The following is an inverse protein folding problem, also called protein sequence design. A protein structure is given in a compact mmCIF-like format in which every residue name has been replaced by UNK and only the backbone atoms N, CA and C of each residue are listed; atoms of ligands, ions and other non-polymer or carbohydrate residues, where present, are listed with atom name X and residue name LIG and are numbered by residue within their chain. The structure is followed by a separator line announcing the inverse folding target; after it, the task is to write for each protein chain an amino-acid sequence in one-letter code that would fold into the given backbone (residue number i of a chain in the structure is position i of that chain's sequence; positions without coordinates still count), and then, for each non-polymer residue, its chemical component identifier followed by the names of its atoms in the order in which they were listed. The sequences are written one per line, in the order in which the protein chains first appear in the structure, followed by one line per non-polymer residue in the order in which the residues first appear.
data_IF_070145709319
#
_entry.id   IF_070145709319
#
_cell.length_a   1.000
_cell.length_b   1.000
_cell.length_c   1.000
_cell.angle_alpha   90.00
_cell.angle_beta   90.00
_cell.angle_gamma   90.00
#
_symmetry.space_group_name_H-M   'P 1'
#
loop_
_entity.id
_entity.type
_entity.pdbx_description
1 polymer ?
#
# COMPACT_ATOMS: atom_id res chain seq x y z
N UNK A 1 -79.68 39.93 41.29
CA UNK A 1 -78.77 40.60 41.41
C UNK A 1 -76.92 39.98 40.79
N UNK A 2 -76.22 39.57 39.95
CA UNK A 2 -76.44 40.48 38.49
C UNK A 2 -75.11 39.85 37.25
N UNK A 3 -76.05 40.17 36.16
CA UNK A 3 -75.56 39.35 34.93
C UNK A 3 -73.87 40.14 34.67
N UNK A 4 -73.47 39.52 34.76
CA UNK A 4 -72.12 40.67 33.76
C UNK A 4 -71.22 39.54 32.77
N UNK A 5 -71.98 39.63 31.21
CA UNK A 5 -71.08 38.78 29.95
C UNK A 5 -70.08 39.70 29.92
N UNK A 6 -68.90 38.83 29.47
CA UNK A 6 -67.55 38.95 28.92
C UNK A 6 -67.46 38.58 27.70
N UNK A 7 -67.90 39.13 26.54
CA UNK A 7 -67.46 39.01 25.15
C UNK A 7 -66.05 39.44 24.75
N UNK A 8 -65.37 38.18 24.06
CA UNK A 8 -64.31 38.64 22.77
C UNK A 8 -63.14 38.97 23.42
N UNK A 9 -62.40 37.72 23.28
CA UNK A 9 -61.08 38.08 22.00
C UNK A 9 -60.40 36.69 22.05
N UNK A 10 -60.25 35.59 20.89
CA UNK A 10 -59.20 34.70 20.46
C UNK A 10 -57.92 35.62 20.25
N UNK A 11 -57.03 36.01 20.61
CA UNK A 11 -55.99 36.04 20.04
C UNK A 11 -54.94 35.01 19.97
N UNK A 12 -55.40 35.23 18.79
CA UNK A 12 -54.32 34.16 17.22
C UNK A 12 -53.14 34.91 17.48
N UNK A 13 -52.11 34.33 18.14
CA UNK A 13 -50.54 34.72 17.67
C UNK A 13 -50.21 34.11 17.13
N UNK A 14 -50.28 34.82 15.46
CA UNK A 14 -49.57 33.76 14.68
C UNK A 14 -48.32 34.52 14.86
N UNK A 15 -47.49 32.89 15.29
CA UNK A 15 -45.96 32.51 15.35
C UNK A 15 -45.79 33.01 14.07
N UNK A 16 -44.64 34.18 13.43
CA UNK A 16 -44.44 33.99 12.59
C UNK A 16 -43.31 32.24 11.75
N UNK A 17 -43.31 32.27 10.41
CA UNK A 17 -42.90 31.36 9.94
C UNK A 17 -41.25 30.95 10.29
N UNK A 18 -40.82 30.76 11.26
CA UNK A 18 -39.14 30.22 11.47
C UNK A 18 -38.62 29.85 9.72
N UNK A 19 -38.63 30.46 9.18
CA UNK A 19 -37.69 30.09 7.82
C UNK A 19 -36.05 29.93 8.08
N UNK A 20 -36.46 28.44 8.58
CA UNK A 20 -34.75 27.82 8.73
C UNK A 20 -34.17 27.44 7.33
N UNK A 21 -33.05 28.65 7.11
CA UNK A 21 -32.31 27.97 5.19
C UNK A 21 -30.92 27.59 6.41
N UNK A 22 -30.69 26.89 7.03
CA UNK A 22 -29.51 26.50 7.84
C UNK A 22 -28.89 25.04 7.79
N UNK A 23 -29.95 23.82 7.88
CA UNK A 23 -29.23 22.53 7.75
C UNK A 23 -28.45 22.27 6.65
N UNK A 24 -28.39 22.65 5.48
CA UNK A 24 -27.39 22.39 4.14
C UNK A 24 -25.84 23.46 4.81
N UNK A 25 -26.48 24.72 4.46
CA UNK A 25 -25.19 25.61 4.40
C UNK A 25 -24.21 25.40 5.75
N UNK A 26 -24.98 24.96 7.08
CA UNK A 26 -24.42 24.57 8.80
C UNK A 26 -23.33 23.38 8.23
N UNK A 27 -23.80 22.47 7.57
CA UNK A 27 -23.13 20.91 7.22
C UNK A 27 -22.03 20.77 6.26
N UNK A 28 -22.62 22.11 5.42
CA UNK A 28 -21.53 22.35 4.12
C UNK A 28 -19.88 23.51 4.50
N UNK A 29 -20.95 24.32 5.43
CA UNK A 29 -19.42 25.52 6.54
C UNK A 29 -18.85 24.21 7.37
N UNK A 30 -19.34 23.55 7.83
CA UNK A 30 -18.78 22.29 8.59
C UNK A 30 -17.57 21.38 7.43
N UNK A 31 -18.31 20.73 6.87
CA UNK A 31 -17.28 19.71 5.60
C UNK A 31 -16.30 20.90 4.95
N UNK A 32 -16.60 22.03 4.60
CA UNK A 32 -15.26 22.65 4.17
C UNK A 32 -14.23 22.94 4.84
N UNK A 33 -14.72 23.28 6.44
CA UNK A 33 -13.56 23.38 7.55
C UNK A 33 -12.77 21.91 7.50
N UNK A 34 -13.30 20.93 8.16
CA UNK A 34 -12.66 19.91 7.77
C UNK A 34 -11.98 19.75 6.82
N UNK A 35 -12.73 19.63 5.28
CA UNK A 35 -11.85 19.35 4.24
C UNK A 35 -10.58 20.24 4.13
N UNK A 36 -10.50 21.49 4.66
CA UNK A 36 -9.36 22.56 4.43
C UNK A 36 -8.60 22.45 5.54
N UNK A 37 -8.73 21.54 6.78
CA UNK A 37 -7.73 21.24 7.84
C UNK A 37 -7.12 19.97 7.19
N UNK A 38 -7.74 18.83 6.61
CA UNK A 38 -7.03 17.65 5.98
C UNK A 38 -5.85 17.98 4.75
N UNK A 39 -6.60 19.12 3.81
CA UNK A 39 -5.44 19.28 2.47
C UNK A 39 -4.26 20.24 3.38
N UNK A 40 -4.39 21.18 4.43
CA UNK A 40 -3.34 21.63 5.08
C UNK A 40 -2.43 20.63 6.03
N UNK A 41 -3.33 19.22 6.30
CA UNK A 41 -2.27 18.63 7.16
C UNK A 41 -1.39 17.64 5.89
N UNK A 42 -2.14 17.52 4.77
CA UNK A 42 -1.60 16.84 3.54
C UNK A 42 -0.63 17.47 2.81
N UNK A 43 -1.02 18.78 2.83
CA UNK A 43 0.29 19.33 2.31
C UNK A 43 1.53 19.79 2.74
N UNK A 44 1.15 19.90 4.77
CA UNK A 44 2.71 19.55 5.61
C UNK A 44 2.93 18.43 5.28
N UNK A 45 2.32 17.10 5.46
CA UNK A 45 3.23 16.21 5.37
C UNK A 45 3.91 15.78 3.72
N UNK A 46 2.98 16.53 2.63
CA UNK A 46 4.07 16.44 1.44
C UNK A 46 4.87 17.43 1.36
N UNK A 47 5.47 18.32 2.04
CA UNK A 47 6.01 19.17 2.10
C UNK A 47 7.63 19.02 3.37
N UNK A 48 7.12 17.94 4.22
CA UNK A 48 8.10 17.77 4.88
C UNK A 48 8.89 15.95 4.64
N UNK A 49 7.53 15.31 3.35
CA UNK A 49 8.56 14.50 2.47
C UNK A 49 9.74 14.80 1.98
N UNK A 50 8.99 15.72 1.18
CA UNK A 50 9.84 16.25 -0.41
C UNK A 50 11.16 16.94 -0.31
N UNK A 51 12.10 16.63 0.89
CA UNK A 51 13.70 17.18 1.20
C UNK A 51 14.58 16.17 1.24
N UNK A 52 14.02 14.82 1.46
CA UNK A 52 14.66 13.40 1.48
C UNK A 52 15.41 13.34 -0.11
N UNK A 53 16.86 13.54 0.19
CA UNK A 53 17.50 13.21 -1.45
C UNK A 53 16.86 12.03 -1.74
N UNK A 54 16.93 11.55 -2.80
CA UNK A 54 16.42 10.36 -3.53
C UNK A 54 17.18 9.40 -3.46
N UNK A 55 16.77 8.15 -2.73
CA UNK A 55 17.95 7.05 -2.36
C UNK A 55 18.85 6.89 -3.64
N UNK A 56 20.30 6.90 -3.32
CA UNK A 56 20.96 6.29 -4.43
C UNK A 56 20.42 5.49 -5.32
N UNK A 57 20.86 5.93 -6.89
CA UNK A 57 20.11 4.71 -7.73
C UNK A 57 21.24 3.91 -7.57
N UNK A 58 20.46 2.20 -7.67
CA UNK A 58 21.58 1.43 -7.52
C UNK A 58 22.73 1.27 -8.16
N UNK A 59 23.62 0.31 -8.13
CA UNK A 59 24.84 0.44 -8.73
C UNK A 59 25.01 -0.15 -10.50
N UNK A 60 24.98 0.88 -11.18
CA UNK A 60 25.05 0.55 -12.65
C UNK A 60 25.54 -0.43 -13.16
N UNK A 61 26.42 -1.45 -12.56
CA UNK A 61 26.87 -3.12 -12.58
C UNK A 61 26.05 -3.65 -12.14
N UNK A 62 24.92 -3.80 -11.60
CA UNK A 62 23.83 -4.37 -11.63
C UNK A 62 24.01 -5.56 -12.57
N UNK A 63 23.66 -6.78 -12.70
CA UNK A 63 23.73 -7.34 -14.27
C UNK A 63 22.52 -8.19 -14.42
N UNK A 64 20.79 -7.15 -14.16
CA UNK A 64 20.01 -7.50 -14.27
C UNK A 64 19.36 -6.14 -15.06
N UNK A 65 18.42 -6.43 -15.86
CA UNK A 65 17.67 -5.18 -16.40
C UNK A 65 16.46 -4.70 -15.67
N UNK A 66 16.41 -3.90 -15.21
CA UNK A 66 15.16 -3.21 -14.17
C UNK A 66 14.33 -2.94 -14.87
N UNK A 67 12.92 -3.05 -14.66
CA UNK A 67 11.53 -2.51 -15.38
C UNK A 67 9.96 -1.96 -14.09
N UNK A 68 10.55 -1.06 -13.96
CA UNK A 68 9.58 -0.17 -12.80
C UNK A 68 8.21 -0.02 -13.50
N UNK A 69 7.66 -0.85 -12.67
CA UNK A 69 5.98 -1.07 -12.90
C UNK A 69 4.87 -0.06 -11.82
N UNK A 70 5.23 1.19 -12.01
CA UNK A 70 4.74 2.34 -10.60
C UNK A 70 3.33 2.28 -10.78
N UNK A 71 2.77 1.70 -11.47
CA UNK A 71 0.96 1.43 -11.42
C UNK A 71 0.71 0.02 -10.78
N UNK A 72 2.03 -0.66 -11.10
CA UNK A 72 1.45 -2.15 -10.26
C UNK A 72 2.29 -2.20 -8.70
N UNK A 73 2.93 -0.95 -8.23
CA UNK A 73 3.48 -0.77 -7.15
C UNK A 73 4.68 -1.74 -7.17
N UNK A 74 4.90 -2.79 -8.24
CA UNK A 74 6.16 -3.30 -8.25
C UNK A 74 7.53 -3.26 -8.91
N UNK A 75 8.36 -3.85 -8.70
CA UNK A 75 9.74 -3.85 -9.71
C UNK A 75 9.91 -5.32 -10.24
N UNK A 76 10.44 -5.15 -10.97
CA UNK A 76 10.88 -6.42 -12.34
C UNK A 76 12.20 -6.40 -12.31
N UNK A 77 13.23 -7.43 -12.10
CA UNK A 77 14.56 -7.51 -12.49
C UNK A 77 14.25 -8.57 -13.49
N UNK A 78 15.30 -8.57 -14.62
CA UNK A 78 15.33 -9.89 -15.28
C UNK A 78 16.66 -10.21 -15.99
N UNK A 79 17.51 -11.65 -15.74
CA UNK A 79 18.56 -11.76 -16.05
C UNK A 79 18.69 -13.29 -16.78
N UNK A 80 19.42 -13.74 -18.26
CA UNK A 80 19.73 -14.71 -18.37
C UNK A 80 20.89 -14.74 -17.65
N UNK A 81 21.13 -16.14 -17.01
CA UNK A 81 22.26 -17.03 -16.99
C UNK A 81 22.58 -17.98 -17.36
N UNK A 82 23.42 -18.43 -17.67
CA UNK A 82 24.35 -19.50 -18.51
C UNK A 82 25.19 -18.82 -19.88
N UNK A 83 26.23 -20.25 -20.85
CA UNK A 83 26.39 -19.92 -21.69
C UNK A 83 25.56 -20.19 -23.48
N UNK A 84 25.91 -19.79 -24.17
CA UNK A 84 25.18 -20.07 -25.61
C UNK A 84 24.88 -21.14 -25.72
N UNK A 85 23.22 -21.43 -25.48
CA UNK A 85 22.45 -22.84 -25.88
C UNK A 85 21.90 -23.22 -24.54
N UNK A 86 22.19 -22.54 -23.17
CA UNK A 86 21.72 -23.83 -21.60
C UNK A 86 21.43 -22.14 -21.18
N UNK A 87 21.12 -20.90 -21.29
CA UNK A 87 20.41 -20.10 -20.98
C UNK A 87 19.16 -19.87 -20.05
N UNK A 88 19.49 -20.06 -18.41
CA UNK A 88 17.96 -19.93 -17.59
C UNK A 88 17.80 -18.65 -17.63
N UNK A 89 16.89 -17.98 -17.80
CA UNK A 89 15.81 -17.25 -17.52
C UNK A 89 15.70 -16.89 -16.10
N UNK A 90 16.29 -15.80 -15.36
CA UNK A 90 15.37 -15.28 -14.01
C UNK A 90 14.61 -14.26 -14.41
N UNK A 91 13.80 -14.35 -13.57
CA UNK A 91 13.13 -13.37 -13.14
C UNK A 91 12.58 -12.73 -11.60
N UNK A 92 12.82 -11.53 -11.60
CA UNK A 92 12.61 -11.47 -9.25
C UNK A 92 11.52 -10.40 -10.14
N UNK A 93 10.41 -10.49 -9.68
CA UNK A 93 9.14 -9.22 -9.00
C UNK A 93 9.17 -9.04 -7.73
N UNK A 94 9.56 -7.95 -7.27
CA UNK A 94 9.54 -6.98 -5.60
C UNK A 94 8.27 -6.31 -5.30
N UNK A 95 8.10 -6.59 -4.36
CA UNK A 95 6.72 -5.65 -4.12
C UNK A 95 7.79 -4.16 -3.47
N UNK A 96 6.72 -3.30 -3.22
CA UNK A 96 6.77 -2.25 -2.47
C UNK A 96 6.39 -2.88 -0.83
N UNK A 97 6.69 -1.59 -0.27
CA UNK A 97 6.68 -2.23 1.74
C UNK A 97 5.21 -2.83 1.64
N UNK A 98 5.20 -4.08 2.03
CA UNK A 98 4.11 -4.98 2.40
C UNK A 98 3.69 -5.17 4.15
N UNK A 99 4.55 -4.73 4.84
CA UNK A 99 4.39 -5.15 6.02
C UNK A 99 5.85 -4.10 6.76
N UNK A 100 5.23 -3.70 8.53
CA UNK A 100 6.13 -3.22 9.12
C UNK A 100 6.37 -3.87 10.33
N UNK A 101 7.27 -3.69 11.03
CA UNK A 101 7.53 -4.01 12.42
C UNK A 101 8.36 -2.80 13.75
N UNK A 102 7.74 -2.50 14.55
CA UNK A 102 8.26 -1.43 15.03
C UNK A 102 9.00 -1.49 15.65
N UNK A 103 10.49 -1.09 15.61
CA UNK A 103 11.39 -1.47 16.87
C UNK A 103 10.86 -1.90 18.25
N UNK A 104 11.09 -2.73 18.89
CA UNK A 104 11.27 -3.05 20.18
C UNK A 104 11.60 -1.38 21.18
N UNK A 105 11.53 -1.13 21.36
CA UNK A 105 12.03 0.05 22.44
C UNK A 105 12.99 -0.79 23.36
N UNK A 106 14.23 -1.40 23.12
CA UNK A 106 15.45 -1.28 24.28
C UNK A 106 16.21 -0.22 23.98
N UNK A 107 16.14 0.69 25.11
CA UNK A 107 16.83 1.35 25.14
C UNK A 107 18.02 1.72 24.93
N UNK A 108 18.82 1.29 23.54
CA UNK A 108 20.11 1.88 23.16
C UNK A 108 20.45 2.65 22.05
N UNK A 109 20.50 3.74 22.42
CA UNK A 109 20.44 5.11 21.20
C UNK A 109 21.70 4.58 20.69
N UNK A 110 21.15 3.76 19.25
CA UNK A 110 21.96 4.22 18.27
C UNK A 110 22.32 5.79 17.65
N UNK A 111 23.90 5.91 17.75
CA UNK A 111 24.81 6.94 17.98
C UNK A 111 24.26 7.51 16.16
N UNK A 112 23.60 6.59 15.02
CA UNK A 112 23.25 6.79 13.84
C UNK A 112 22.04 6.50 13.18
N UNK A 113 20.64 7.13 13.88
CA UNK A 113 19.71 6.74 13.16
C UNK A 113 18.89 6.15 14.70
N UNK A 114 17.83 6.79 14.81
CA UNK A 114 16.84 6.45 15.98
C UNK A 114 16.39 5.29 15.23
N UNK A 115 15.63 4.17 16.32
CA UNK A 115 15.35 3.23 16.02
C UNK A 115 14.05 2.89 14.99
N UNK A 116 14.81 2.61 13.48
CA UNK A 116 13.90 2.58 12.32
C UNK A 116 12.84 1.56 12.28
N UNK A 117 11.72 1.38 11.70
CA UNK A 117 10.79 0.45 11.26
C UNK A 117 11.65 -0.66 10.52
N UNK A 118 11.31 -2.02 11.17
CA UNK A 118 11.75 -3.33 10.39
C UNK A 118 10.55 -3.02 9.29
N UNK A 119 10.90 -3.14 7.87
CA UNK A 119 10.11 -2.78 6.81
C UNK A 119 9.82 -4.01 6.08
N UNK A 120 9.17 -4.90 5.51
CA UNK A 120 8.92 -6.02 4.78
C UNK A 120 8.85 -5.85 3.48
N UNK A 121 9.46 -6.70 2.68
CA UNK A 121 8.85 -6.90 1.36
C UNK A 121 8.91 -8.17 0.47
N UNK A 122 7.62 -8.42 -0.03
CA UNK A 122 7.47 -10.02 -0.80
C UNK A 122 8.77 -9.41 -2.20
N UNK A 123 9.30 -10.95 -2.10
CA UNK A 123 9.79 -11.16 -3.71
C UNK A 123 9.51 -12.59 -4.09
N UNK A 124 9.16 -12.79 -5.01
CA UNK A 124 9.05 -13.33 -6.02
C UNK A 124 9.72 -13.72 -7.31
N UNK A 125 10.93 -14.71 -6.97
CA UNK A 125 11.95 -15.44 -8.06
C UNK A 125 11.12 -16.20 -9.20
N UNK A 126 11.14 -16.04 -10.22
CA UNK A 126 10.88 -17.23 -11.17
C UNK A 126 12.21 -17.79 -12.07
N UNK A 127 11.88 -18.74 -12.31
CA UNK A 127 13.15 -18.84 -13.21
C UNK A 127 12.80 -20.32 -14.26
N UNK A 128 13.17 -20.36 -15.48
CA UNK A 128 12.79 -21.24 -16.57
C UNK A 128 14.29 -21.46 -17.01
N UNK A 129 13.62 -22.57 -17.98
CA UNK A 129 14.78 -23.58 -18.54
C UNK A 129 14.74 -23.21 -20.37
N UNK A 130 15.55 -23.16 -21.02
CA UNK A 130 15.44 -23.30 -22.07
C UNK A 130 15.01 -24.71 -22.50
N UNK A 131 15.25 -26.04 -22.10
CA UNK A 131 15.29 -26.93 -21.91
C UNK A 131 13.78 -27.09 -21.85
N UNK A 132 13.22 -26.41 -21.02
CA UNK A 132 11.26 -26.67 -20.81
C UNK A 132 11.06 -25.62 -20.44
N UNK A 133 10.15 -24.84 -21.42
CA UNK A 133 9.89 -23.24 -21.54
C UNK A 133 8.68 -23.28 -21.43
N UNK A 134 8.34 -24.31 -21.06
CA UNK A 134 6.57 -24.50 -20.76
C UNK A 134 6.43 -24.23 -19.25
N UNK A 135 7.52 -24.73 -18.51
CA UNK A 135 7.52 -25.02 -16.83
C UNK A 135 8.79 -23.80 -16.53
N UNK A 136 8.16 -23.26 -15.33
CA UNK A 136 8.96 -22.18 -14.21
C UNK A 136 8.94 -23.15 -12.97
N UNK A 137 10.22 -22.68 -11.89
CA UNK A 137 9.94 -23.09 -10.84
C UNK A 137 9.90 -21.42 -10.01
N UNK A 138 9.15 -21.35 -9.01
CA UNK A 138 8.48 -20.40 -8.43
C UNK A 138 9.11 -20.64 -7.32
N UNK A 139 9.83 -19.59 -6.68
CA UNK A 139 9.99 -19.33 -5.08
C UNK A 139 9.47 -17.92 -4.71
N UNK A 140 8.45 -17.70 -3.34
CA UNK A 140 7.71 -17.45 -2.82
C UNK A 140 8.94 -16.69 -1.66
N UNK A 141 9.46 -15.60 -1.59
CA UNK A 141 10.71 -15.10 -0.34
C UNK A 141 9.80 -13.61 0.71
N UNK A 142 10.57 -13.52 1.75
CA UNK A 142 9.75 -12.91 2.62
C UNK A 142 11.25 -12.33 3.30
N UNK A 143 11.37 -10.99 2.71
CA UNK A 143 12.67 -10.21 2.82
C UNK A 143 12.65 -8.99 4.01
N UNK A 144 12.84 -9.04 4.93
CA UNK A 144 13.52 -7.81 5.51
C UNK A 144 14.66 -7.22 5.73
N UNK A 145 15.55 -5.99 6.14
CA UNK A 145 16.57 -5.48 5.83
C UNK A 145 17.85 -5.92 5.72
N UNK A 146 17.80 -7.20 6.97
CA UNK A 146 19.03 -8.25 7.20
C UNK A 146 18.80 -9.70 7.01
N UNK A 147 17.64 -9.79 6.48
CA UNK A 147 17.54 -11.38 6.42
C UNK A 147 16.52 -11.41 4.83
N UNK A 148 16.53 -12.90 3.80
CA UNK A 148 15.72 -13.06 3.38
C UNK A 148 15.58 -14.52 3.04
N UNK A 149 14.29 -14.71 3.47
CA UNK A 149 14.00 -15.91 3.63
C UNK A 149 13.16 -16.38 2.57
N UNK A 150 13.07 -17.92 2.08
CA UNK A 150 12.32 -18.56 1.16
C UNK A 150 11.46 -19.18 1.73
N UNK A 151 10.26 -18.95 1.51
CA UNK A 151 9.05 -19.54 2.37
C UNK A 151 8.40 -20.87 1.36
N UNK A 152 8.70 -20.11 0.42
CA UNK A 152 7.96 -21.35 -0.90
C UNK A 152 8.54 -21.67 -2.17
N UNK A 153 8.76 -23.08 -2.41
CA UNK A 153 9.30 -23.12 -3.69
C UNK A 153 8.10 -24.25 -4.54
N UNK A 154 7.73 -23.99 -5.84
CA UNK A 154 7.03 -25.03 -6.25
C UNK A 154 7.02 -25.10 -7.89
N UNK A 155 6.73 -25.78 -8.64
CA UNK A 155 6.83 -26.19 -9.94
C UNK A 155 5.55 -25.12 -10.66
N UNK A 156 5.40 -24.54 -11.74
CA UNK A 156 4.38 -24.09 -12.42
C UNK A 156 4.36 -24.20 -13.89
N UNK A 157 3.58 -24.39 -14.65
CA UNK A 157 3.22 -24.58 -15.94
C UNK A 157 3.13 -23.35 -16.49
N UNK A 158 3.41 -22.81 -17.50
CA UNK A 158 3.29 -21.52 -18.08
C UNK A 158 2.63 -21.17 -19.22
N UNK A 159 2.27 -22.92 -20.07
CA UNK A 159 1.32 -22.50 -20.99
C UNK A 159 0.63 -23.79 -21.27
N UNK A 160 -0.39 -23.85 -20.98
CA UNK A 160 -1.73 -24.64 -21.52
C UNK A 160 -3.12 -24.31 -20.48
N UNK A 161 -3.79 -25.21 -20.28
CA UNK A 161 -4.70 -25.74 -18.84
C UNK A 161 -3.83 -25.51 -17.84
N UNK A 162 -4.28 -25.05 -16.68
CA UNK A 162 -4.00 -25.32 -15.10
C UNK A 162 -3.98 -26.71 -15.08
N UNK A 163 -3.49 -27.13 -14.28
CA UNK A 163 -4.01 -28.72 -13.87
C UNK A 163 -4.61 -28.24 -12.51
N UNK A 164 -5.82 -29.30 -12.31
CA UNK A 164 -6.49 -29.20 -11.27
C UNK A 164 -5.96 -28.78 -9.91
N UNK A 165 -4.89 -29.93 -9.75
CA UNK A 165 -4.00 -29.85 -8.73
C UNK A 165 -2.65 -29.52 -8.79
N UNK A 166 -1.95 -28.09 -8.19
CA UNK A 166 -1.04 -28.03 -8.06
C UNK A 166 -0.41 -28.34 -7.35
N UNK A 167 1.09 -28.47 -6.75
CA UNK A 167 2.04 -29.10 -6.27
C UNK A 167 2.39 -27.67 -5.85
N UNK A 168 2.34 -27.46 -4.47
CA UNK A 168 2.49 -25.79 -3.83
C UNK A 168 3.68 -25.97 -3.14
N UNK A 169 4.57 -26.69 -3.14
CA UNK A 169 6.00 -26.87 -2.16
C UNK A 169 5.26 -27.24 -0.44
N UNK A 170 6.42 -27.11 -0.12
CA UNK A 170 6.55 -27.51 1.24
C UNK A 170 6.89 -25.80 1.24
N UNK A 171 5.88 -25.42 2.85
CA UNK A 171 6.24 -24.28 3.38
C UNK A 171 7.50 -24.76 4.35
N UNK A 172 8.79 -23.69 4.40
CA UNK A 172 9.23 -24.25 5.30
C UNK A 172 9.58 -23.17 6.41
N UNK A 173 8.85 -22.25 6.73
CA UNK A 173 8.63 -21.54 7.70
C UNK A 173 7.47 -21.46 8.46
#
# INVERSE_FOLDING_TARGET
MARRLLHLRPRLQALAPRLVPSRPYMSDMRRSVFLDRLLRSLRSEISSCSPEPAPPLPPSAAPFSVDDRPGEQWVRLRRAFGEQGEEEEVRVDASMVDGAVAPTRSGVVAEDGGPQDRMHISVHVEVTKPARPDFALKFECSAWPEEMDVERVFPVRLSGPAPEQQYMGRQFR
#
